data_IF_527787710038
#
_entry.id   IF_527787710038
#
_cell.length_a   1.000
_cell.length_b   1.000
_cell.length_c   1.000
_cell.angle_alpha   90.00
_cell.angle_beta   90.00
_cell.angle_gamma   90.00
#
_symmetry.space_group_name_H-M   'P 1'
#
loop_
_entity.id
_entity.type
_entity.pdbx_description
1 polymer ?
#
# COMPACT_ATOMS: atom_id res chain seq x y z
N UNK A 1 -23.01 -57.40 -34.17
CA UNK A 1 -22.99 -56.29 -34.69
C UNK A 1 -23.29 -55.31 -33.53
N UNK A 2 -22.63 -54.53 -32.57
CA UNK A 2 -22.98 -53.76 -31.64
C UNK A 2 -22.79 -52.34 -31.46
N UNK A 3 -23.40 -51.62 -31.33
CA UNK A 3 -23.18 -50.34 -31.83
C UNK A 3 -23.26 -49.37 -30.37
N UNK A 4 -21.78 -48.32 -30.58
CA UNK A 4 -21.42 -48.53 -29.00
C UNK A 4 -21.52 -46.81 -28.98
N UNK A 5 -22.87 -46.35 -28.81
CA UNK A 5 -23.36 -45.27 -27.99
C UNK A 5 -22.42 -43.90 -27.67
N UNK A 6 -21.77 -43.79 -28.19
CA UNK A 6 -20.85 -42.39 -27.31
C UNK A 6 -21.39 -41.37 -26.31
N UNK A 7 -21.14 -41.28 -25.28
CA UNK A 7 -21.81 -40.05 -24.71
C UNK A 7 -20.85 -39.38 -24.14
N UNK A 8 -21.61 -37.76 -25.07
CA UNK A 8 -20.99 -37.02 -25.22
C UNK A 8 -20.69 -36.05 -23.74
N UNK A 9 -19.80 -36.01 -22.86
CA UNK A 9 -19.83 -35.52 -21.73
C UNK A 9 -19.91 -34.03 -22.01
N UNK A 10 -20.98 -33.37 -21.83
CA UNK A 10 -21.00 -31.67 -21.92
C UNK A 10 -20.35 -31.37 -20.46
N UNK A 11 -18.74 -30.58 -20.92
CA UNK A 11 -18.08 -29.69 -20.28
C UNK A 11 -18.40 -28.04 -20.43
N UNK A 12 -19.56 -27.90 -19.77
CA UNK A 12 -20.06 -26.36 -19.68
C UNK A 12 -19.11 -26.16 -18.29
N UNK A 13 -18.28 -25.78 -18.27
CA UNK A 13 -17.27 -24.78 -17.85
C UNK A 13 -17.70 -23.65 -17.39
N UNK A 14 -18.71 -23.00 -16.84
CA UNK A 14 -19.24 -21.80 -16.63
C UNK A 14 -18.23 -20.88 -16.20
N UNK A 15 -17.39 -20.20 -16.73
CA UNK A 15 -16.86 -18.84 -16.10
C UNK A 15 -17.74 -18.32 -15.13
N UNK A 16 -17.23 -18.22 -13.93
CA UNK A 16 -17.49 -17.74 -12.73
C UNK A 16 -18.05 -16.44 -13.44
N UNK A 17 -19.16 -15.53 -13.06
CA UNK A 17 -19.23 -13.85 -13.72
C UNK A 17 -18.39 -13.31 -12.85
N UNK A 18 -17.78 -12.58 -14.38
CA UNK A 18 -16.65 -11.38 -13.46
C UNK A 18 -17.49 -10.69 -12.55
N UNK A 19 -17.61 -10.58 -11.36
CA UNK A 19 -17.63 -9.92 -10.03
C UNK A 19 -17.54 -8.47 -10.24
N UNK A 20 -17.74 -7.26 -9.87
CA UNK A 20 -17.30 -6.09 -9.66
C UNK A 20 -15.87 -5.84 -8.97
N UNK A 21 -14.91 -5.73 -9.57
CA UNK A 21 -13.76 -5.35 -8.66
C UNK A 21 -13.43 -4.31 -8.15
N UNK A 22 -12.73 -3.99 -7.34
CA UNK A 22 -12.36 -2.58 -6.53
C UNK A 22 -10.48 -2.71 -6.37
N UNK A 23 -9.85 -1.74 -6.55
CA UNK A 23 -8.54 -1.40 -5.78
C UNK A 23 -8.51 -1.28 -4.46
N UNK A 24 -7.77 -1.97 -3.31
CA UNK A 24 -7.64 -1.43 -2.43
C UNK A 24 -5.91 -1.12 -2.14
N UNK A 25 -5.70 0.11 -1.33
CA UNK A 25 -4.61 0.07 -0.63
C UNK A 25 -4.41 0.14 0.89
N UNK A 26 -3.41 -0.12 1.68
CA UNK A 26 -3.64 0.38 3.22
C UNK A 26 -2.02 0.97 3.31
N UNK A 27 -2.27 1.84 4.31
CA UNK A 27 -0.95 2.69 4.13
C UNK A 27 -1.69 3.60 5.71
N UNK A 28 -0.34 3.63 6.39
CA UNK A 28 -0.15 5.11 7.56
C UNK A 28 0.16 6.21 6.86
N UNK A 29 -0.69 7.09 7.24
CA UNK A 29 -0.93 8.89 7.04
C UNK A 29 0.41 9.13 7.62
N UNK A 30 0.93 10.22 7.06
CA UNK A 30 2.21 11.26 7.98
C UNK A 30 0.92 11.91 8.23
N UNK A 31 1.03 12.45 9.55
CA UNK A 31 0.76 13.61 10.03
C UNK A 31 1.35 15.29 9.62
N UNK A 32 0.63 16.25 9.87
CA UNK A 32 1.04 17.68 9.44
C UNK A 32 2.18 18.28 10.55
N UNK A 33 2.96 18.76 10.43
CA UNK A 33 2.95 19.46 9.05
C UNK A 33 3.83 18.46 8.03
N UNK A 34 4.91 17.71 8.67
CA UNK A 34 5.45 16.88 7.49
C UNK A 34 4.63 15.84 6.46
N UNK A 35 3.64 15.94 6.30
CA UNK A 35 2.76 15.02 5.03
C UNK A 35 2.14 16.14 4.16
N UNK A 36 2.22 17.23 4.43
CA UNK A 36 2.20 18.15 3.67
C UNK A 36 3.69 18.79 3.07
N UNK A 37 4.38 18.51 3.45
CA UNK A 37 6.13 19.19 3.06
C UNK A 37 6.53 17.91 2.40
N UNK A 38 6.30 16.32 2.50
CA UNK A 38 6.78 15.73 2.04
C UNK A 38 5.92 15.30 0.68
N UNK A 39 4.46 15.87 0.26
CA UNK A 39 3.55 15.54 -0.52
C UNK A 39 4.00 16.83 -1.66
N UNK A 40 4.39 18.32 -1.11
CA UNK A 40 4.99 19.11 -2.20
C UNK A 40 6.34 18.58 -2.30
N UNK A 41 6.94 18.03 -1.92
CA UNK A 41 8.20 17.52 -2.15
C UNK A 41 8.08 16.71 -3.24
N UNK A 42 7.03 16.20 -3.38
CA UNK A 42 6.46 14.85 -5.12
C UNK A 42 5.90 15.88 -5.69
N UNK A 43 5.37 16.75 -5.62
CA UNK A 43 4.77 17.30 -6.74
C UNK A 43 6.10 18.12 -7.46
N UNK A 44 6.56 18.87 -6.84
CA UNK A 44 7.84 19.81 -6.89
C UNK A 44 8.85 18.76 -8.52
N UNK A 45 9.37 17.56 -7.85
CA UNK A 45 9.62 16.45 -8.43
C UNK A 45 9.14 16.18 -9.58
N UNK A 46 7.74 16.36 -9.85
CA UNK A 46 7.05 15.97 -11.36
C UNK A 46 6.34 14.86 -11.01
N UNK A 47 5.53 14.47 -9.68
CA UNK A 47 4.82 13.40 -10.09
C UNK A 47 3.46 14.09 -9.99
N UNK A 48 2.57 13.73 -10.88
CA UNK A 48 1.56 14.46 -11.17
C UNK A 48 0.25 13.70 -10.68
N UNK A 49 0.70 12.36 -10.47
CA UNK A 49 -0.81 11.60 -9.06
C UNK A 49 -0.27 11.85 -8.20
N UNK A 50 0.34 13.04 -7.31
CA UNK A 50 0.78 13.02 -5.77
C UNK A 50 -0.19 12.65 -5.32
N UNK A 51 -0.42 11.10 -4.55
CA UNK A 51 -1.05 11.18 -3.14
C UNK A 51 -0.61 11.72 -2.86
N UNK A 52 -1.15 11.81 -1.56
CA UNK A 52 -0.66 11.89 0.25
C UNK A 52 0.92 11.33 0.44
N UNK A 53 1.31 12.00 1.10
CA UNK A 53 2.37 11.46 1.70
C UNK A 53 2.36 10.26 2.77
N UNK A 54 2.45 8.88 2.41
CA UNK A 54 2.26 7.89 3.65
C UNK A 54 3.35 7.16 3.81
N UNK A 55 3.14 6.06 4.56
CA UNK A 55 4.16 4.34 4.59
C UNK A 55 2.89 3.22 4.15
N UNK A 56 3.50 2.70 3.19
CA UNK A 56 2.66 1.97 2.39
C UNK A 56 2.76 0.50 3.08
N UNK A 57 1.19 -0.27 3.54
CA UNK A 57 1.57 -1.34 4.33
C UNK A 57 1.30 -2.71 3.42
N UNK A 58 0.35 -1.97 2.47
CA UNK A 58 -0.57 -2.58 1.37
C UNK A 58 -0.51 -2.10 -0.23
N UNK A 59 0.27 -2.59 -1.18
CA UNK A 59 0.60 -1.59 -1.92
C UNK A 59 -1.12 -1.78 -2.65
N UNK A 60 -1.59 -1.84 -3.78
CA UNK A 60 -2.29 -1.22 -4.41
C UNK A 60 -2.32 -2.95 -5.51
N UNK A 61 -3.75 -3.64 -4.50
CA UNK A 61 -4.55 -5.12 -4.90
C UNK A 61 -5.79 -5.21 -5.08
N UNK A 62 -6.34 -5.52 -6.62
CA UNK A 62 -7.47 -5.81 -7.31
C UNK A 62 -7.64 -6.78 -6.13
N UNK A 63 -9.32 -6.94 -5.02
CA UNK A 63 -10.29 -7.58 -5.02
C UNK A 63 -11.65 -7.50 -5.34
N UNK A 64 -12.17 -8.73 -5.66
CA UNK A 64 -13.88 -9.08 -5.90
C UNK A 64 -14.30 -7.56 -4.59
N UNK A 65 -15.25 -6.62 -5.23
CA UNK A 65 -16.01 -6.29 -4.03
C UNK A 65 -16.49 -6.60 -2.95
N UNK A 66 -17.47 -7.57 -3.67
CA UNK A 66 -18.15 -8.64 -2.34
C UNK A 66 -16.85 -8.78 -1.09
N UNK A 67 -15.63 -9.00 -1.33
CA UNK A 67 -14.67 -9.35 -0.25
C UNK A 67 -14.39 -8.34 0.64
N UNK A 68 -14.68 -6.78 0.24
CA UNK A 68 -14.62 -6.19 0.92
C UNK A 68 -15.11 -5.84 2.43
N UNK A 69 -16.64 -6.39 2.97
CA UNK A 69 -16.87 -6.26 4.56
C UNK A 69 -16.08 -7.76 5.24
N UNK A 70 -15.35 -8.72 4.38
CA UNK A 70 -14.98 -9.39 5.45
C UNK A 70 -13.10 -9.08 5.65
N UNK A 71 -12.40 -8.18 4.38
CA UNK A 71 -11.23 -7.73 4.45
C UNK A 71 -11.09 -6.51 5.54
N UNK A 72 -12.44 -5.65 5.74
CA UNK A 72 -12.34 -4.65 6.40
C UNK A 72 -12.61 -5.05 8.12
N UNK A 73 -13.28 -6.25 8.36
CA UNK A 73 -13.68 -6.78 9.45
C UNK A 73 -11.88 -7.67 10.09
N UNK A 74 -11.64 -8.09 9.02
CA UNK A 74 -10.00 -8.54 9.14
C UNK A 74 -9.29 -7.41 9.73
N UNK A 75 -9.68 -6.28 9.28
CA UNK A 75 -8.41 -4.74 9.45
C UNK A 75 -8.70 -4.35 10.49
N UNK A 76 -10.22 -4.56 11.31
CA UNK A 76 -10.31 -3.90 12.74
C UNK A 76 -9.66 -4.97 13.64
N UNK A 77 -9.76 -6.60 13.18
CA UNK A 77 -9.02 -7.31 14.68
C UNK A 77 -7.87 -7.17 14.48
N UNK A 78 -6.89 -7.07 13.16
CA UNK A 78 -5.74 -6.52 13.38
C UNK A 78 -5.51 -5.04 14.14
N UNK A 79 -6.19 -4.12 13.94
CA UNK A 79 -5.98 -3.05 14.69
C UNK A 79 -5.90 -3.33 15.60
N UNK A 80 -6.97 -4.13 16.10
CA UNK A 80 -7.29 -4.28 18.04
C UNK A 80 -6.18 -5.04 18.40
N UNK A 81 -5.95 -6.22 17.68
CA UNK A 81 -4.40 -6.59 17.94
C UNK A 81 -3.08 -6.02 18.01
N UNK A 82 -3.00 -4.83 17.53
CA UNK A 82 -1.36 -3.88 17.75
C UNK A 82 -1.54 -2.82 18.18
N UNK A 83 -0.78 -2.47 19.17
CA UNK A 83 -0.88 -1.11 19.77
C UNK A 83 -0.01 0.07 19.19
N UNK A 84 -0.70 1.31 19.55
CA UNK A 84 0.15 2.85 18.85
C UNK A 84 2.03 2.70 19.01
N UNK A 85 2.44 2.73 18.17
CA UNK A 85 3.57 2.89 18.27
C UNK A 85 4.13 4.25 17.56
N UNK A 86 5.51 4.48 17.93
CA UNK A 86 6.38 5.71 17.85
C UNK A 86 7.45 5.36 16.20
N UNK A 87 6.81 5.94 15.02
CA UNK A 87 7.97 6.29 14.18
C UNK A 87 8.74 7.24 13.64
N UNK A 88 10.10 7.14 13.56
CA UNK A 88 10.72 7.99 12.84
C UNK A 88 10.98 8.06 11.50
N UNK A 89 10.92 8.90 10.70
CA UNK A 89 11.52 9.25 9.56
C UNK A 89 12.45 9.94 9.77
N UNK A 90 13.86 9.21 8.62
CA UNK A 90 15.38 9.92 9.13
C UNK A 90 16.02 9.93 7.63
N UNK A 91 16.39 11.04 7.04
CA UNK A 91 16.96 10.98 5.71
C UNK A 91 16.33 10.33 4.65
N UNK A 92 17.42 10.33 3.34
CA UNK A 92 17.23 9.77 2.06
C UNK A 92 17.27 8.47 1.69
N UNK A 93 17.00 7.66 0.82
CA UNK A 93 17.10 6.21 0.54
C UNK A 93 16.51 5.88 -0.98
N UNK A 94 17.09 5.02 -1.60
CA UNK A 94 16.38 4.92 -3.10
C UNK A 94 16.99 3.59 -3.40
N UNK A 95 15.79 3.50 -4.05
CA UNK A 95 16.07 1.87 -4.98
C UNK A 95 16.52 1.32 -6.03
N UNK A 96 17.18 3.21 -6.69
CA UNK A 96 17.70 2.81 -7.75
C UNK A 96 19.17 1.53 -7.86
N UNK A 97 19.76 0.93 -8.79
CA UNK A 97 19.58 1.39 -10.05
C UNK A 97 18.01 0.47 -10.57
N UNK A 98 17.56 -0.46 -9.71
CA UNK A 98 16.24 -1.90 -9.78
C UNK A 98 15.42 -0.92 -9.99
N UNK A 99 14.52 0.40 -9.24
CA UNK A 99 13.73 1.21 -9.75
C UNK A 99 13.82 2.57 -9.40
N UNK A 100 12.93 3.09 -10.22
CA UNK A 100 13.66 4.88 -10.01
C UNK A 100 12.40 5.47 -9.06
N UNK A 101 12.96 5.11 -7.80
CA UNK A 101 12.31 5.78 -6.78
C UNK A 101 13.46 6.54 -5.84
N UNK A 102 13.35 7.12 -4.72
CA UNK A 102 13.78 8.08 -4.10
C UNK A 102 12.40 8.32 -2.96
N UNK A 103 13.14 7.91 -1.54
CA UNK A 103 11.76 7.80 -0.47
C UNK A 103 12.32 8.69 0.65
N UNK A 104 11.75 9.10 2.06
CA UNK A 104 12.48 9.58 3.14
C UNK A 104 12.56 7.55 3.42
N UNK A 105 13.34 8.00 4.62
CA UNK A 105 13.39 6.08 5.17
C UNK A 105 12.93 6.45 6.56
N UNK A 106 12.41 5.35 7.19
CA UNK A 106 11.70 4.60 7.80
C UNK A 106 13.03 4.39 9.33
N UNK A 107 13.57 4.68 10.35
CA UNK A 107 15.06 4.78 11.37
C UNK A 107 14.57 4.24 12.18
N UNK A 108 12.98 4.01 12.77
CA UNK A 108 12.45 3.60 13.79
C UNK A 108 10.72 3.09 13.45
N UNK A 109 10.64 2.19 14.19
CA UNK A 109 9.17 1.54 14.15
C UNK A 109 8.97 0.76 12.89
N UNK A 110 10.15 0.38 12.09
CA UNK A 110 10.78 -0.58 11.45
C UNK A 110 9.54 -1.95 11.39
N UNK A 111 9.88 -2.69 12.82
CA UNK A 111 9.46 -3.99 13.45
C UNK A 111 7.88 -3.90 13.26
N UNK A 112 7.28 -3.07 13.46
CA UNK A 112 6.23 -2.65 13.72
C UNK A 112 5.70 -2.57 12.79
N UNK A 113 5.93 -1.81 11.57
CA UNK A 113 5.46 -1.55 10.17
C UNK A 113 5.52 -2.64 9.46
N UNK A 114 6.66 -3.92 9.77
CA UNK A 114 6.83 -5.25 8.72
C UNK A 114 5.55 -6.15 9.64
N UNK A 115 5.43 -6.23 11.03
CA UNK A 115 4.15 -6.95 11.69
C UNK A 115 2.88 -6.75 10.93
N UNK A 116 2.66 -5.40 11.25
CA UNK A 116 1.47 -5.09 10.98
C UNK A 116 1.02 -5.31 9.54
N UNK A 117 2.02 -4.90 8.30
CA UNK A 117 1.93 -5.59 7.32
C UNK A 117 1.79 -7.25 6.91
N UNK A 118 2.68 -7.91 7.46
CA UNK A 118 2.10 -9.06 6.98
C UNK A 118 1.03 -9.36 8.39
N UNK A 119 0.60 -9.10 9.63
CA UNK A 119 -1.02 -9.20 9.36
C UNK A 119 -1.81 -8.77 8.66
N UNK A 120 -1.72 -7.57 8.10
CA UNK A 120 -2.98 -6.88 6.95
C UNK A 120 -2.62 -8.45 5.62
N UNK A 121 -1.32 -8.85 5.66
CA UNK A 121 -1.74 -9.69 4.63
C UNK A 121 -2.47 -10.79 4.23
N UNK A 122 -2.12 -11.38 5.63
CA UNK A 122 -3.09 -12.69 6.47
C UNK A 122 -4.50 -12.87 5.64
N UNK A 123 -5.11 -11.61 5.61
CA UNK A 123 -6.15 -11.88 4.89
C UNK A 123 -6.33 -12.54 3.59
N UNK A 124 -7.72 -13.39 3.63
CA UNK A 124 -7.89 -13.91 2.35
C UNK A 124 -7.73 -13.40 1.16
N UNK A 125 -7.21 -13.50 0.20
CA UNK A 125 -7.24 -12.54 -1.07
C UNK A 125 -6.37 -11.14 -1.32
N UNK A 126 -5.70 -11.45 0.09
CA UNK A 126 -4.44 -9.96 -0.11
C UNK A 126 -3.18 -10.63 0.22
N UNK A 127 -3.44 -11.98 0.06
CA UNK A 127 -1.66 -12.44 0.04
C UNK A 127 -1.07 -12.24 -1.32
N UNK A 128 -0.02 -11.55 -1.51
CA UNK A 128 0.94 -11.40 -2.61
C UNK A 128 2.10 -11.73 -2.72
N UNK A 129 2.41 -12.73 -3.37
CA UNK A 129 4.45 -12.72 -3.75
C UNK A 129 4.64 -11.35 -3.88
N UNK A 130 5.81 -10.89 -3.51
CA UNK A 130 6.39 -9.78 -3.60
C UNK A 130 7.60 -10.02 -3.90
N UNK A 131 8.22 -9.13 -4.70
CA UNK A 131 9.47 -9.75 -5.77
C UNK A 131 10.56 -9.40 -4.49
N UNK A 132 10.27 -8.56 -4.04
CA UNK A 132 11.34 -8.17 -2.50
C UNK A 132 10.75 -7.97 -1.20
N UNK A 133 11.41 -8.06 -0.12
CA UNK A 133 11.32 -7.96 1.19
C UNK A 133 9.95 -6.53 1.09
N UNK A 134 9.33 -6.81 2.30
CA UNK A 134 8.87 -5.51 2.51
C UNK A 134 9.74 -4.47 3.01
N UNK A 135 10.06 -3.36 2.79
CA UNK A 135 10.17 -2.28 3.46
C UNK A 135 9.83 -0.90 3.28
N UNK A 136 9.28 -0.50 5.19
CA UNK A 136 8.28 0.57 4.94
C UNK A 136 9.42 1.66 4.61
N UNK A 137 8.60 3.34 3.90
CA UNK A 137 9.00 3.85 3.30
C UNK A 137 8.08 5.09 3.13
N UNK A 138 8.59 6.52 2.79
CA UNK A 138 7.66 7.49 2.15
C UNK A 138 8.69 8.02 1.10
N UNK A 139 7.47 7.69 -0.16
CA UNK A 139 8.16 8.11 -1.35
C UNK A 139 8.18 9.63 -1.96
N UNK A 140 8.79 10.29 -1.97
CA UNK A 140 9.19 11.39 -2.55
C UNK A 140 9.18 11.83 -4.02
N UNK A 141 9.79 10.67 -4.43
CA UNK A 141 10.20 11.03 -6.02
C UNK A 141 10.21 9.34 -6.76
N UNK A 142 9.44 9.24 -7.87
CA UNK A 142 8.97 8.04 -8.68
C UNK A 142 8.82 7.86 -9.92
N UNK A 143 9.51 7.32 -10.58
CA UNK A 143 9.79 7.32 -12.52
C UNK A 143 9.57 9.18 -12.82
N UNK A 144 10.37 9.57 -12.59
CA UNK A 144 10.51 11.38 -12.88
C UNK A 144 12.23 11.30 -13.69
N UNK A 145 12.37 12.36 -13.93
CA UNK A 145 13.62 12.78 -14.60
C UNK A 145 14.99 12.44 -13.72
N UNK A 146 15.79 11.59 -14.32
CA UNK A 146 17.08 11.45 -12.76
C UNK A 146 17.80 12.73 -12.59
N UNK A 147 17.25 13.83 -12.97
CA UNK A 147 17.69 15.32 -11.82
C UNK A 147 16.70 15.54 -10.99
N UNK A 148 15.76 15.01 -10.81
CA UNK A 148 14.46 15.63 -10.01
C UNK A 148 14.96 14.30 -9.20
N UNK A 149 14.79 13.72 -9.55
CA UNK A 149 15.57 12.47 -8.31
C UNK A 149 16.32 12.58 -7.70
N UNK A 150 17.62 13.22 -8.35
CA UNK A 150 19.16 13.54 -7.40
C UNK A 150 18.57 14.39 -6.69
N UNK A 151 17.36 15.53 -6.91
CA UNK A 151 17.17 16.86 -6.24
C UNK A 151 16.55 16.55 -5.05
N UNK A 152 15.46 15.74 -5.01
CA UNK A 152 14.64 14.90 -4.05
C UNK A 152 15.37 13.98 -3.15
N UNK A 153 16.15 13.33 -3.74
CA UNK A 153 17.48 12.88 -2.33
C UNK A 153 18.42 14.00 -1.91
N UNK A 154 19.14 14.90 -2.37
CA UNK A 154 19.52 16.25 -1.54
C UNK A 154 18.75 16.53 -0.71
N UNK A 155 17.89 17.27 -1.05
CA UNK A 155 16.94 18.26 -0.52
C UNK A 155 16.23 17.67 1.13
N UNK A 156 16.00 16.28 0.93
CA UNK A 156 15.63 15.63 2.06
C UNK A 156 16.76 14.49 2.74
N UNK A 157 17.87 14.37 2.31
CA UNK A 157 18.98 14.13 3.26
C UNK A 157 18.98 14.20 4.59
N UNK A 158 18.97 15.52 5.19
CA UNK A 158 18.77 15.77 6.78
C UNK A 158 17.17 15.89 7.45
N UNK A 159 16.41 15.54 6.50
CA UNK A 159 14.67 15.69 6.42
C UNK A 159 14.81 14.62 8.27
N UNK A 160 13.81 14.92 8.96
CA UNK A 160 13.36 14.27 10.38
C UNK A 160 12.71 14.88 11.16
N UNK A 161 11.12 13.55 10.98
CA UNK A 161 10.12 13.41 11.76
C UNK A 161 9.82 12.49 12.48
N UNK A 162 9.58 12.98 13.84
CA UNK A 162 8.80 11.72 14.86
C UNK A 162 7.39 11.87 15.33
N UNK A 163 6.92 10.96 15.23
CA UNK A 163 4.99 10.73 15.73
C UNK A 163 4.91 9.35 16.05
N UNK A 164 3.95 9.26 16.87
CA UNK A 164 2.95 8.42 16.65
C UNK A 164 2.10 8.04 16.00
N UNK A 165 2.11 6.55 15.80
CA UNK A 165 1.29 5.75 14.75
C UNK A 165 -0.17 5.62 15.67
N UNK A 166 -1.42 6.17 15.16
CA UNK A 166 -2.31 5.46 16.09
C UNK A 166 -3.34 4.76 15.09
N UNK A 167 -3.54 4.79 14.11
CA UNK A 167 -4.00 3.97 12.69
C UNK A 167 -3.74 4.17 11.64
N UNK A 168 -4.03 3.41 10.84
CA UNK A 168 -4.13 2.99 9.27
C UNK A 168 -4.80 3.06 8.60
N UNK A 169 -5.34 3.74 7.45
CA UNK A 169 -6.05 3.66 6.67
C UNK A 169 -6.03 2.75 5.33
N UNK A 170 -7.44 2.32 5.04
CA UNK A 170 -8.06 1.59 3.67
C UNK A 170 -8.50 2.55 2.87
N UNK A 171 -7.86 2.56 1.99
CA UNK A 171 -7.67 3.48 0.71
C UNK A 171 -8.69 2.78 -0.58
N UNK A 172 -9.76 3.24 -1.25
CA UNK A 172 -10.20 2.32 -2.15
C UNK A 172 -9.68 3.30 -3.44
N UNK A 173 -9.58 3.01 -4.76
CA UNK A 173 -9.83 3.34 -6.30
C UNK A 173 -10.61 2.78 -7.29
N UNK A 174 -11.72 3.35 -8.01
CA UNK A 174 -12.44 3.33 -8.83
C UNK A 174 -11.87 3.45 -10.11
N UNK A 175 -12.26 2.86 -11.04
CA UNK A 175 -11.75 3.52 -12.51
C UNK A 175 -10.62 4.36 -12.70
N UNK A 176 -11.51 5.82 -12.94
CA UNK A 176 -10.58 6.92 -13.08
C UNK A 176 -10.83 7.72 -12.31
N UNK A 177 -11.23 7.57 -10.82
CA UNK A 177 -11.08 8.52 -9.15
C UNK A 177 -9.17 8.16 -9.18
N UNK A 178 -9.13 8.94 -8.34
CA UNK A 178 -7.99 9.20 -7.69
C UNK A 178 -8.28 8.01 -6.01
N UNK A 179 -7.21 7.86 -5.53
CA UNK A 179 -7.39 7.07 -4.61
C UNK A 179 -8.30 7.38 -3.35
N UNK A 180 -8.84 7.33 -2.69
CA UNK A 180 -10.06 7.98 -2.23
C UNK A 180 -10.02 7.04 -0.13
N UNK A 181 -9.68 7.47 0.88
CA UNK A 181 -9.56 6.78 1.71
C UNK A 181 -10.79 6.72 2.49
N UNK A 182 -11.34 5.55 2.71
CA UNK A 182 -12.13 4.10 2.90
C UNK A 182 -12.86 4.72 4.34
N UNK A 183 -12.07 3.97 5.19
CA UNK A 183 -12.04 3.59 6.89
C UNK A 183 -10.60 3.76 7.33
N UNK A 184 -10.41 4.68 8.18
CA UNK A 184 -10.14 3.83 9.40
C UNK A 184 -9.61 3.31 10.58
N UNK A 185 -8.43 2.77 10.83
CA UNK A 185 -8.69 1.63 11.76
C UNK A 185 -7.64 2.15 12.67
N UNK A 186 -7.92 2.43 13.81
CA UNK A 186 -7.33 2.84 15.40
C UNK A 186 -6.35 1.13 15.88
N UNK A 187 -5.44 1.94 16.10
CA UNK A 187 -4.39 0.59 16.77
C UNK A 187 -4.91 0.44 18.32
N UNK A 188 -5.42 -0.49 19.14
CA UNK A 188 -5.40 -0.52 20.46
C UNK A 188 -7.25 -0.68 20.75
N UNK A 189 -7.66 -0.66 19.79
CA UNK A 189 -9.37 -0.31 19.84
C UNK A 189 -9.53 -2.10 19.91
#
# INVERSE_FOLDING_TARGET
MAEKAARSVDRSGGVPPTGDTIQIGIAVDIPEPWGGQLTRRRIEAGDPLAVPAHVTLLGPTEIPTANLPAIEQHLAAVAAAHLPFALHLRGTGTFRPVTQVVFVAVAAGISECELLAAAIAAAPGLHRQTRFPYHPHVTVAQDVAPEALNKAYEDLADFSAMFEVEAFTLFSHSGQARWQPRRDFRLGD
#
